data_IF_531527047164
#
_entry.id   IF_531527047164
#
_cell.length_a   1.000
_cell.length_b   1.000
_cell.length_c   1.000
_cell.angle_alpha   90.00
_cell.angle_beta   90.00
_cell.angle_gamma   90.00
#
_symmetry.space_group_name_H-M   'P 1'
#
loop_
_entity.id
_entity.type
_entity.pdbx_description
1 polymer ?
#
# COMPACT_ATOMS: atom_id res chain seq x y z
N UNK A 1 -49.34 14.44 -53.33
CA UNK A 1 -48.54 15.93 -52.28
C UNK A 1 -47.64 15.29 -52.00
N UNK A 2 -46.18 15.41 -52.73
CA UNK A 2 -45.16 15.15 -52.02
C UNK A 2 -44.73 16.01 -50.62
N UNK A 3 -44.83 15.91 -49.25
CA UNK A 3 -44.63 17.15 -48.46
C UNK A 3 -42.57 17.07 -48.54
N UNK A 4 -42.46 17.99 -48.92
CA UNK A 4 -40.86 18.60 -48.71
C UNK A 4 -40.26 18.53 -47.40
N UNK A 5 -39.98 17.67 -46.53
CA UNK A 5 -39.76 18.43 -45.09
C UNK A 5 -38.71 19.04 -44.75
N UNK A 6 -38.99 19.95 -44.12
CA UNK A 6 -38.42 20.79 -43.73
C UNK A 6 -36.76 20.31 -43.46
N UNK A 7 -35.98 20.60 -43.98
CA UNK A 7 -34.45 20.33 -43.13
C UNK A 7 -34.50 20.89 -41.55
N UNK A 8 -33.54 20.38 -40.91
CA UNK A 8 -33.39 20.16 -39.66
C UNK A 8 -32.73 22.22 -39.39
N UNK A 9 -32.16 22.91 -39.65
CA UNK A 9 -31.57 24.11 -39.83
C UNK A 9 -33.11 24.84 -39.95
N UNK A 10 -33.96 24.83 -41.12
CA UNK A 10 -34.74 25.27 -40.98
C UNK A 10 -36.22 24.92 -39.81
N UNK A 11 -35.91 23.96 -39.11
CA UNK A 11 -36.98 23.19 -38.45
C UNK A 11 -36.43 24.10 -37.18
N UNK A 12 -35.35 24.16 -37.24
CA UNK A 12 -35.25 24.82 -35.67
C UNK A 12 -35.57 26.56 -35.57
N UNK A 13 -35.41 27.19 -37.02
CA UNK A 13 -36.13 28.63 -36.37
C UNK A 13 -37.44 28.21 -36.91
N UNK A 14 -38.32 27.71 -36.91
CA UNK A 14 -39.65 27.10 -35.82
C UNK A 14 -39.96 27.41 -34.28
N UNK A 15 -40.76 27.54 -34.13
CA UNK A 15 -41.12 27.69 -32.51
C UNK A 15 -40.93 26.74 -31.70
N UNK A 16 -41.53 25.58 -32.49
CA UNK A 16 -42.01 24.39 -32.11
C UNK A 16 -40.38 23.30 -32.48
N UNK A 17 -39.99 23.70 -33.39
CA UNK A 17 -38.52 23.11 -33.72
C UNK A 17 -37.28 23.30 -32.77
N UNK A 18 -37.34 24.71 -31.93
CA UNK A 18 -36.53 25.12 -31.25
C UNK A 18 -36.90 24.47 -29.70
N UNK A 19 -38.55 24.39 -29.21
CA UNK A 19 -38.59 23.48 -27.84
C UNK A 19 -38.18 22.10 -28.32
N UNK A 20 -38.41 21.74 -29.30
CA UNK A 20 -38.10 20.26 -29.34
C UNK A 20 -36.63 20.09 -29.15
N UNK A 21 -36.21 20.41 -29.70
CA UNK A 21 -34.26 21.14 -29.80
C UNK A 21 -34.06 20.86 -28.48
N UNK A 22 -34.91 21.93 -27.67
CA UNK A 22 -34.43 22.45 -26.27
C UNK A 22 -34.92 21.46 -25.39
N UNK A 23 -36.12 20.48 -25.56
CA UNK A 23 -36.26 19.13 -24.49
C UNK A 23 -35.37 18.22 -24.77
N UNK A 24 -34.98 18.26 -26.11
CA UNK A 24 -33.98 16.53 -26.42
C UNK A 24 -32.73 17.31 -25.83
N UNK A 25 -32.23 18.34 -25.88
CA UNK A 25 -30.57 18.81 -25.32
C UNK A 25 -31.19 18.50 -24.07
N UNK A 26 -32.15 18.80 -23.40
CA UNK A 26 -32.73 18.95 -21.71
C UNK A 26 -32.65 17.36 -21.09
N UNK A 27 -32.97 16.70 -21.50
CA UNK A 27 -33.14 14.99 -21.37
C UNK A 27 -32.14 14.84 -21.64
N UNK A 28 -31.45 14.79 -22.82
CA UNK A 28 -29.77 14.49 -22.81
C UNK A 28 -28.85 14.65 -21.55
N UNK A 29 -28.83 16.23 -21.43
CA UNK A 29 -27.60 16.49 -20.74
C UNK A 29 -27.99 15.64 -18.91
N UNK A 30 -29.75 15.72 -18.55
CA UNK A 30 -30.18 15.36 -17.48
C UNK A 30 -30.10 13.90 -17.82
N UNK A 31 -30.10 12.52 -18.49
CA UNK A 31 -29.30 11.58 -18.79
C UNK A 31 -28.18 11.63 -18.41
N UNK A 32 -27.05 11.76 -18.77
CA UNK A 32 -25.99 12.25 -18.46
C UNK A 32 -25.62 12.24 -16.69
N UNK A 33 -26.42 13.40 -16.85
CA UNK A 33 -26.42 13.67 -14.71
C UNK A 33 -26.80 11.92 -14.12
N UNK A 34 -27.55 11.12 -14.78
CA UNK A 34 -28.44 10.02 -14.20
C UNK A 34 -26.89 9.35 -14.57
N UNK A 35 -26.35 9.49 -15.66
CA UNK A 35 -25.24 8.14 -15.42
C UNK A 35 -24.14 8.42 -14.64
N UNK A 36 -23.91 9.44 -14.18
CA UNK A 36 -22.77 10.10 -13.92
C UNK A 36 -22.76 9.75 -12.79
N UNK A 37 -24.01 10.20 -11.74
CA UNK A 37 -24.36 9.81 -10.29
C UNK A 37 -24.67 7.71 -10.40
N UNK A 38 -24.79 7.09 -11.04
CA UNK A 38 -25.08 5.95 -11.30
C UNK A 38 -23.29 5.59 -10.78
N UNK A 39 -23.02 6.11 -11.77
CA UNK A 39 -21.10 5.60 -11.77
C UNK A 39 -20.36 5.94 -10.89
N UNK A 40 -21.04 7.41 -10.22
CA UNK A 40 -20.05 7.70 -9.30
C UNK A 40 -20.49 6.86 -7.52
N UNK A 41 -22.02 5.98 -7.77
CA UNK A 41 -22.45 5.46 -6.54
C UNK A 41 -22.20 3.89 -6.85
N UNK A 42 -21.68 3.37 -7.69
CA UNK A 42 -21.00 2.22 -8.23
C UNK A 42 -18.94 2.40 -7.50
N UNK A 43 -19.00 3.66 -7.95
CA UNK A 43 -16.91 3.94 -7.59
C UNK A 43 -17.25 3.49 -6.27
N UNK A 44 -18.34 4.75 -5.29
CA UNK A 44 -18.60 4.89 -3.59
C UNK A 44 -18.11 3.39 -2.95
N UNK A 45 -19.65 2.59 -3.91
CA UNK A 45 -19.61 1.23 -3.19
C UNK A 45 -18.19 0.23 -3.41
N UNK A 46 -17.39 0.55 -4.88
CA UNK A 46 -16.24 -0.25 -5.33
C UNK A 46 -15.30 0.26 -4.02
N UNK A 47 -14.87 1.42 -3.51
CA UNK A 47 -13.85 2.14 -3.02
C UNK A 47 -14.02 1.69 -1.26
N UNK A 48 -15.71 2.05 -0.90
CA UNK A 48 -15.65 1.29 0.30
C UNK A 48 -15.74 0.08 0.81
N UNK A 49 -15.70 -0.98 -0.32
CA UNK A 49 -15.68 -2.55 0.03
C UNK A 49 -14.47 -2.82 0.00
N UNK A 50 -13.99 -2.29 -1.27
CA UNK A 50 -12.79 -3.06 -1.88
C UNK A 50 -11.40 -2.17 -1.08
N UNK A 51 -11.31 -0.79 -0.50
CA UNK A 51 -10.42 0.15 -0.42
C UNK A 51 -9.96 -0.66 0.61
N UNK A 52 -10.59 -0.43 1.95
CA UNK A 52 -10.16 -1.12 3.59
C UNK A 52 -9.74 -2.64 3.23
N UNK A 53 -9.87 -2.93 2.33
CA UNK A 53 -8.96 -4.62 2.28
C UNK A 53 -7.89 -4.27 1.43
N UNK A 54 -8.12 -3.65 0.25
CA UNK A 54 -6.43 -3.31 -0.20
C UNK A 54 -5.46 -2.06 0.52
N UNK A 55 -6.12 -1.10 0.97
CA UNK A 55 -4.80 -0.84 2.07
C UNK A 55 -4.62 -1.81 3.47
N UNK A 56 -5.14 -2.06 3.49
CA UNK A 56 -4.79 -3.18 5.22
C UNK A 56 -3.84 -4.41 4.35
N UNK A 57 -3.82 -4.87 2.94
CA UNK A 57 -3.16 -5.78 2.20
C UNK A 57 -1.87 -4.79 1.92
N UNK A 58 -1.77 -3.83 1.33
CA UNK A 58 -0.80 -3.07 1.12
C UNK A 58 0.24 -2.87 2.50
N UNK A 59 -0.82 -2.03 3.43
CA UNK A 59 0.33 -1.83 4.68
C UNK A 59 1.13 -3.02 5.10
N UNK A 60 0.09 -4.10 5.11
CA UNK A 60 0.66 -5.94 5.41
C UNK A 60 2.26 -5.99 4.60
N UNK A 61 2.14 -6.11 3.59
CA UNK A 61 3.04 -5.88 2.48
C UNK A 61 3.85 -5.20 2.81
N UNK A 62 4.33 -4.31 2.97
CA UNK A 62 4.82 -2.72 3.15
C UNK A 62 5.93 -3.69 4.34
N UNK A 63 4.89 -4.11 5.64
CA UNK A 63 5.45 -4.46 6.86
C UNK A 63 6.28 -5.48 6.54
N UNK A 64 5.71 -6.52 6.10
CA UNK A 64 6.80 -7.88 5.29
C UNK A 64 8.20 -7.29 4.39
N UNK A 65 7.95 -6.75 3.93
CA UNK A 65 9.35 -6.05 2.88
C UNK A 65 10.11 -4.94 4.11
N UNK A 66 9.66 -4.18 5.26
CA UNK A 66 10.92 -4.08 5.79
C UNK A 66 10.93 -4.47 7.01
N UNK A 67 10.78 -6.08 7.31
CA UNK A 67 11.06 -6.62 7.83
C UNK A 67 12.27 -7.57 7.53
N UNK A 68 11.61 -7.97 5.85
CA UNK A 68 12.90 -8.51 4.83
C UNK A 68 14.25 -7.71 5.24
N UNK A 69 13.95 -6.22 4.61
CA UNK A 69 15.09 -5.38 4.70
C UNK A 69 15.73 -5.42 6.40
N UNK A 70 15.53 -5.30 7.40
CA UNK A 70 16.35 -5.63 8.70
C UNK A 70 16.44 -6.27 8.92
N UNK A 71 16.27 -8.09 8.47
CA UNK A 71 16.67 -9.50 8.37
C UNK A 71 17.90 -9.15 7.73
N UNK A 72 18.36 -8.81 6.09
CA UNK A 72 19.38 -8.41 5.72
C UNK A 72 20.31 -7.65 6.31
N UNK A 73 19.61 -6.65 6.47
CA UNK A 73 20.81 -5.55 7.56
C UNK A 73 21.50 -6.78 8.86
N UNK A 74 20.49 -7.41 9.67
CA UNK A 74 21.30 -8.44 10.43
C UNK A 74 22.01 -9.76 10.31
N UNK A 75 21.81 -9.48 9.15
CA UNK A 75 23.01 -11.21 8.54
C UNK A 75 24.06 -10.24 8.26
N UNK A 76 24.33 -8.95 7.64
CA UNK A 76 25.00 -7.89 7.11
C UNK A 76 26.12 -7.94 8.21
N UNK A 77 25.66 -7.21 9.62
CA UNK A 77 26.31 -7.24 10.90
C UNK A 77 27.14 -8.32 11.35
N UNK A 78 25.85 -9.65 11.64
CA UNK A 78 26.89 -10.79 12.20
C UNK A 78 28.02 -11.26 10.75
N UNK A 79 28.08 -11.39 9.48
CA UNK A 79 28.83 -11.33 9.03
C UNK A 79 30.20 -10.47 9.10
N UNK A 80 29.84 -8.68 9.49
CA UNK A 80 30.96 -8.26 9.41
C UNK A 80 31.32 -8.26 11.10
N UNK A 81 31.20 -8.93 12.00
CA UNK A 81 31.27 -9.07 13.36
C UNK A 81 32.27 -10.34 13.36
N UNK A 82 31.79 -11.23 13.14
CA UNK A 82 32.53 -12.49 12.33
C UNK A 82 34.07 -12.30 11.57
N UNK A 83 34.31 -11.47 10.83
CA UNK A 83 35.57 -11.29 9.72
C UNK A 83 35.92 -10.55 10.93
N UNK A 84 35.25 -9.49 11.28
CA UNK A 84 36.19 -8.65 12.43
C UNK A 84 36.86 -9.64 13.77
N UNK A 85 36.09 -10.56 14.35
CA UNK A 85 36.59 -11.75 15.37
C UNK A 85 37.80 -12.26 15.09
N UNK A 86 37.78 -12.81 13.55
CA UNK A 86 38.66 -13.77 12.91
C UNK A 86 40.10 -12.45 12.80
N UNK A 87 39.98 -11.21 12.75
CA UNK A 87 41.03 -10.46 12.51
C UNK A 87 41.33 -9.89 13.63
N UNK A 88 40.92 -10.32 14.81
CA UNK A 88 40.94 -9.80 15.94
C UNK A 88 42.65 -10.75 16.31
N UNK A 89 43.75 -10.59 16.75
CA UNK A 89 45.10 -11.03 17.34
C UNK A 89 44.26 -11.63 18.49
N UNK A 90 44.04 -12.99 18.59
CA UNK A 90 44.00 -13.60 20.03
C UNK A 90 45.29 -13.46 20.75
N UNK A 91 45.42 -12.29 21.68
CA UNK A 91 45.89 -12.02 22.73
C UNK A 91 45.52 -13.33 23.46
N UNK A 92 46.38 -14.71 23.08
CA UNK A 92 46.33 -15.97 23.88
C UNK A 92 47.19 -15.60 25.26
N UNK A 93 47.28 -14.57 26.09
CA UNK A 93 48.21 -14.32 27.07
C UNK A 93 47.38 -13.58 28.22
N UNK A 94 46.28 -13.41 28.36
CA UNK A 94 45.62 -12.84 29.91
C UNK A 94 44.79 -13.42 30.43
N UNK A 95 45.04 -15.09 30.45
CA UNK A 95 44.26 -15.80 31.32
C UNK A 95 45.04 -17.14 31.61
N UNK A 96 46.19 -17.24 32.48
CA UNK A 96 46.49 -18.10 33.47
C UNK A 96 47.45 -17.74 34.57
N UNK A 97 47.37 -16.05 35.33
CA UNK A 97 48.30 -16.17 36.09
C UNK A 97 46.58 -16.48 37.42
N UNK A 98 46.06 -17.41 37.66
CA UNK A 98 45.45 -17.44 39.04
C UNK A 98 45.89 -18.71 39.61
N UNK A 99 47.07 -18.51 40.30
CA UNK A 99 47.36 -19.72 41.01
C UNK A 99 46.25 -20.86 42.07
N UNK A 100 46.10 -21.37 41.69
CA UNK A 100 45.17 -22.42 42.40
C UNK A 100 45.59 -22.42 43.80
N UNK A 101 45.00 -22.30 45.13
CA UNK A 101 45.19 -22.92 46.46
C UNK A 101 45.13 -24.10 46.27
N UNK A 102 45.28 -24.94 46.52
CA UNK A 102 44.87 -26.62 46.44
C UNK A 102 44.35 -26.71 47.85
N UNK A 103 43.00 -27.53 48.27
CA UNK A 103 42.61 -27.69 48.89
C UNK A 103 43.76 -28.25 50.40
N UNK A 104 43.18 -28.06 51.54
CA UNK A 104 43.44 -28.70 52.70
C UNK A 104 42.03 -28.27 53.66
N UNK A 105 41.52 -29.54 53.90
CA UNK A 105 40.13 -29.77 55.17
C UNK A 105 40.69 -29.67 56.43
N UNK A 106 39.75 -28.95 57.02
CA UNK A 106 39.43 -29.11 58.09
C UNK A 106 38.38 -28.29 58.98
N UNK A 107 37.31 -29.40 59.29
CA UNK A 107 37.38 -29.75 60.48
C UNK A 107 36.76 -28.80 61.65
N UNK A 108 35.66 -29.12 62.06
CA UNK A 108 34.84 -28.54 63.46
C UNK A 108 33.73 -27.25 62.88
N UNK A 109 32.96 -27.31 63.44
CA UNK A 109 31.78 -27.63 64.55
C UNK A 109 30.37 -27.16 64.39
N UNK A 110 29.72 -28.42 64.20
CA UNK A 110 29.02 -28.22 65.35
C UNK A 110 27.73 -27.44 65.89
#
# INVERSE_FOLDING_TARGET
>A
MSHDPLSPSEALRTPVGAVLAALSLFVFVYSLVIVGQILFGVWVVLVLSVGPYLSYRLLAALDSLADGAQRIAAAREREAEDRSRFDRPVDRDASDSREAPAERATERER
#
